data_IF_131327247748
#
_entry.id   IF_131327247748
#
_cell.length_a   1.000
_cell.length_b   1.000
_cell.length_c   1.000
_cell.angle_alpha   90.00
_cell.angle_beta   90.00
_cell.angle_gamma   90.00
#
_symmetry.space_group_name_H-M   'P 1'
#
loop_
_entity.id
_entity.type
_entity.pdbx_description
1 polymer ?
#
# COMPACT_ATOMS: atom_id res chain seq x y z
N UNK A 1 -20.02 -12.71 -9.47
CA UNK A 1 -19.36 -12.32 -7.68
C UNK A 1 -19.48 -10.41 -8.39
N UNK A 2 -19.75 -9.94 -7.42
CA UNK A 2 -18.78 -8.18 -7.84
C UNK A 2 -17.19 -8.54 -8.08
N UNK A 3 -16.75 -7.66 -8.48
CA UNK A 3 -15.74 -7.54 -8.36
C UNK A 3 -14.70 -6.65 -7.41
N UNK A 4 -13.78 -6.96 -6.31
CA UNK A 4 -13.36 -6.63 -5.27
C UNK A 4 -13.75 -4.93 -5.40
N UNK A 5 -13.21 -4.26 -6.86
CA UNK A 5 -13.11 -2.54 -6.99
C UNK A 5 -14.85 -2.10 -6.78
N UNK A 6 -15.93 -3.20 -7.32
CA UNK A 6 -17.24 -2.65 -6.45
C UNK A 6 -17.99 -3.01 -5.44
N UNK A 7 -17.14 -3.81 -4.66
CA UNK A 7 -17.34 -3.75 -3.14
C UNK A 7 -16.91 -2.62 -2.70
N UNK A 8 -15.72 -2.16 -3.14
CA UNK A 8 -15.50 -1.18 -2.33
C UNK A 8 -16.37 0.52 -2.61
N UNK A 9 -16.70 0.72 -3.80
CA UNK A 9 -17.18 1.67 -4.43
C UNK A 9 -18.92 1.80 -3.92
N UNK A 10 -19.42 0.44 -4.45
CA UNK A 10 -21.08 0.18 -4.31
C UNK A 10 -21.40 -0.01 -2.30
N UNK A 11 -20.29 -0.81 -1.60
CA UNK A 11 -21.44 -1.25 -0.40
C UNK A 11 -20.63 -0.37 0.65
N UNK A 12 -19.18 0.22 0.03
CA UNK A 12 -18.01 0.74 1.40
C UNK A 12 -18.39 1.96 1.06
N UNK A 13 -18.85 2.85 -0.14
CA UNK A 13 -18.83 3.92 -0.20
C UNK A 13 -16.96 4.25 -0.21
N UNK A 14 -16.25 3.78 -0.61
CA UNK A 14 -15.18 4.15 -1.07
C UNK A 14 -14.32 4.23 -2.00
N UNK A 15 -13.71 5.04 -2.41
CA UNK A 15 -12.64 5.06 -3.78
C UNK A 15 -11.39 5.87 -3.69
N UNK A 16 -10.45 4.75 -4.95
CA UNK A 16 -9.54 4.80 -4.97
C UNK A 16 -8.91 6.22 -5.15
N UNK A 17 -7.65 6.79 -4.16
CA UNK A 17 -7.17 8.06 -4.88
C UNK A 17 -6.45 8.00 -5.78
N UNK A 18 -6.33 6.55 -6.87
CA UNK A 18 -5.30 6.65 -7.76
C UNK A 18 -3.62 6.33 -7.55
N UNK A 19 -3.82 5.91 -6.19
CA UNK A 19 -2.09 6.04 -5.72
C UNK A 19 -1.86 4.72 -5.20
N UNK A 20 -0.66 3.96 -4.98
CA UNK A 20 -0.39 2.89 -4.07
C UNK A 20 0.91 3.26 -3.70
N UNK A 21 1.29 2.98 -3.00
CA UNK A 21 2.63 2.81 -2.46
C UNK A 21 3.18 1.53 -1.86
N UNK A 22 4.63 1.04 -2.56
CA UNK A 22 5.72 -0.35 -2.16
C UNK A 22 6.55 -0.17 -1.31
N UNK A 23 5.90 0.09 0.07
CA UNK A 23 7.67 0.07 1.35
C UNK A 23 8.07 -1.12 1.09
N UNK A 24 9.94 -0.93 0.59
CA UNK A 24 10.80 -2.14 0.59
C UNK A 24 12.20 -1.59 1.96
N UNK A 25 12.36 -2.39 2.72
CA UNK A 25 13.34 -1.93 3.55
C UNK A 25 15.06 -2.29 3.26
N UNK A 26 15.55 -1.27 3.28
CA UNK A 26 16.81 -1.20 3.00
C UNK A 26 17.42 -2.88 3.37
N UNK A 27 18.73 -3.11 2.67
CA UNK A 27 19.41 -4.32 3.42
C UNK A 27 20.23 -3.65 4.04
N UNK A 28 20.47 -4.66 5.07
CA UNK A 28 21.75 -4.71 6.60
C UNK A 28 22.98 -3.73 5.64
N UNK A 29 23.36 -4.17 4.67
CA UNK A 29 24.61 -3.15 4.24
C UNK A 29 24.60 -1.75 3.36
N UNK A 30 22.88 -1.17 3.31
CA UNK A 30 22.71 0.40 2.47
C UNK A 30 21.89 0.62 3.59
N UNK A 31 22.07 2.02 3.11
CA UNK A 31 21.51 3.27 3.47
C UNK A 31 20.49 4.01 3.26
N UNK A 32 19.44 4.14 3.29
CA UNK A 32 18.30 4.90 2.56
C UNK A 32 18.68 5.08 1.23
N UNK A 33 19.17 5.94 0.93
CA UNK A 33 19.73 6.96 -0.13
C UNK A 33 20.16 5.51 -1.37
N UNK A 34 21.11 4.35 -0.80
CA UNK A 34 21.49 3.87 -2.02
C UNK A 34 20.16 2.56 -1.80
N UNK A 35 19.66 2.16 -0.92
CA UNK A 35 18.27 1.29 -1.30
C UNK A 35 17.27 2.12 -2.26
N UNK A 36 16.73 3.44 -2.53
CA UNK A 36 16.35 4.38 -3.31
C UNK A 36 16.86 4.41 -4.67
N UNK A 37 18.26 4.39 -4.92
CA UNK A 37 18.95 3.90 -6.49
C UNK A 37 19.09 2.63 -6.50
N UNK A 38 18.89 1.78 -5.68
CA UNK A 38 18.95 0.28 -6.19
C UNK A 38 17.01 0.14 -7.02
N UNK A 39 16.19 1.06 -6.18
CA UNK A 39 15.03 0.36 -6.72
C UNK A 39 14.95 1.12 -7.96
N UNK A 40 15.38 2.39 -8.44
CA UNK A 40 15.16 3.43 -9.30
C UNK A 40 15.90 2.35 -10.73
N UNK A 41 16.79 1.72 -10.07
CA UNK A 41 17.58 1.00 -10.98
C UNK A 41 17.17 -0.30 -11.49
N UNK A 42 16.08 -1.15 -10.88
CA UNK A 42 15.54 -2.03 -10.68
C UNK A 42 13.92 -1.57 -11.90
N UNK A 43 13.62 -0.37 -11.37
CA UNK A 43 12.53 0.04 -12.48
C UNK A 43 12.35 0.73 -13.47
N UNK A 44 14.01 0.87 -13.64
CA UNK A 44 14.18 1.56 -14.91
C UNK A 44 14.06 1.07 -16.75
N UNK A 45 13.65 -0.47 -16.75
CA UNK A 45 13.59 -1.02 -17.65
C UNK A 45 12.25 -1.45 -17.81
N UNK A 46 11.55 -1.09 -16.62
CA UNK A 46 9.65 -0.95 -16.52
C UNK A 46 9.31 -0.31 -17.65
N UNK A 47 8.29 -0.67 -18.74
CA UNK A 47 7.58 0.52 -19.01
C UNK A 47 5.95 0.10 -18.65
N UNK A 48 5.65 1.22 -18.79
CA UNK A 48 4.41 1.19 -18.84
C UNK A 48 3.41 2.41 -19.64
N UNK A 49 2.49 2.35 -20.61
CA UNK A 49 2.00 3.57 -21.55
C UNK A 49 0.86 4.31 -20.58
N UNK A 50 0.34 3.88 -19.02
CA UNK A 50 -0.60 4.56 -18.52
C UNK A 50 -0.27 4.51 -16.82
N UNK A 51 0.76 4.09 -16.61
CA UNK A 51 1.13 4.12 -15.08
C UNK A 51 2.63 4.50 -14.95
N UNK A 52 2.45 5.37 -13.68
CA UNK A 52 3.43 6.25 -13.77
C UNK A 52 3.67 5.88 -12.17
N UNK A 53 4.86 5.40 -11.92
CA UNK A 53 5.89 5.59 -10.97
C UNK A 53 7.07 6.28 -10.08
N UNK A 54 7.32 6.60 -9.26
CA UNK A 54 8.40 7.62 -8.88
C UNK A 54 8.58 6.81 -7.81
N UNK A 55 10.34 6.70 -7.23
CA UNK A 55 10.99 6.08 -5.85
C UNK A 55 11.14 7.28 -5.16
N UNK A 56 10.77 7.40 -3.72
CA UNK A 56 10.73 8.63 -2.68
C UNK A 56 11.42 7.70 -1.59
N UNK A 57 11.28 8.82 -0.74
CA UNK A 57 12.04 8.51 0.79
C UNK A 57 10.91 8.95 1.62
N UNK A 58 10.14 8.32 2.88
CA UNK A 58 9.57 8.77 3.85
C UNK A 58 10.31 9.90 5.01
N UNK A 59 9.56 10.47 5.47
CA UNK A 59 9.96 11.86 6.14
C UNK A 59 10.41 11.05 8.07
N UNK A 60 10.51 9.85 8.14
CA UNK A 60 10.77 9.13 9.42
C UNK A 60 12.61 9.45 9.71
N UNK A 61 12.55 9.36 11.28
CA UNK A 61 13.69 8.98 11.46
C UNK A 61 14.72 8.10 11.20
N UNK A 62 13.99 7.23 10.70
CA UNK A 62 15.17 6.22 9.20
C UNK A 62 13.95 5.78 8.40
N UNK A 63 14.59 6.71 7.38
CA UNK A 63 13.95 6.65 6.20
C UNK A 63 13.79 5.50 5.62
N UNK A 64 12.89 4.97 4.94
CA UNK A 64 12.34 3.83 4.09
C UNK A 64 12.12 4.25 2.65
N UNK A 65 12.63 3.02 1.96
CA UNK A 65 12.12 3.57 0.45
C UNK A 65 11.02 3.21 -0.15
N UNK A 66 10.31 4.34 -0.80
CA UNK A 66 8.74 3.75 -1.43
C UNK A 66 8.60 4.15 -2.72
N UNK A 67 7.69 3.00 -3.47
CA UNK A 67 7.66 2.77 -4.75
C UNK A 67 6.46 3.34 -5.22
N UNK A 68 6.01 4.51 -5.38
CA UNK A 68 4.81 5.47 -5.23
C UNK A 68 4.60 5.25 -6.58
N UNK A 69 2.75 4.75 -6.80
CA UNK A 69 2.36 4.35 -8.51
C UNK A 69 1.23 5.41 -7.97
N UNK A 70 1.42 5.23 -9.78
CA UNK A 70 -0.58 5.86 -10.22
C UNK A 70 -1.08 5.94 -10.78
N UNK A 71 -2.10 4.92 -10.98
CA UNK A 71 -2.67 5.08 -12.04
C UNK A 71 -3.94 5.07 -12.37
N UNK A 72 -5.40 4.45 -13.32
CA UNK A 72 -6.33 5.30 -14.05
C UNK A 72 -7.48 4.64 -12.56
N UNK A 73 -7.06 3.43 -11.99
CA UNK A 73 -8.26 2.90 -10.84
C UNK A 73 -7.34 1.64 -10.05
N UNK A 74 -8.74 1.00 -9.76
CA UNK A 74 -8.26 0.25 -8.64
C UNK A 74 -7.77 -0.77 -8.85
N UNK A 75 -8.36 -1.67 -10.26
CA UNK A 75 -7.60 -2.74 -10.78
C UNK A 75 -6.28 -2.14 -12.08
N UNK A 76 -5.84 -1.22 -12.25
CA UNK A 76 -5.31 -0.68 -12.55
C UNK A 76 -3.98 -0.44 -12.13
N UNK A 77 -4.05 0.18 -10.74
CA UNK A 77 -3.13 -0.18 -9.49
C UNK A 77 -2.91 -1.42 -9.03
N UNK A 78 -3.53 -2.03 -8.90
CA UNK A 78 -3.35 -3.74 -8.44
C UNK A 78 -2.21 -4.42 -9.13
N UNK A 79 -2.84 -4.02 -10.67
CA UNK A 79 -1.98 -4.93 -11.93
C UNK A 79 -0.31 -4.13 -11.73
N UNK A 80 -0.50 -2.94 -11.78
CA UNK A 80 0.75 -2.29 -11.68
C UNK A 80 1.67 -2.57 -10.46
N UNK A 81 1.07 -2.64 -9.63
CA UNK A 81 1.93 -2.75 -8.49
C UNK A 81 2.06 -4.10 -8.37
N UNK A 82 1.58 -5.25 -8.50
CA UNK A 82 2.06 -6.71 -9.51
C UNK A 82 2.70 -6.66 -9.64
N UNK A 83 3.04 -5.74 -11.60
CA UNK A 83 4.16 -5.96 -11.82
C UNK A 83 5.65 -5.78 -11.17
N UNK A 84 5.71 -4.54 -10.35
CA UNK A 84 6.53 -3.78 -9.43
C UNK A 84 7.06 -5.11 -9.03
N UNK A 85 5.94 -5.71 -8.08
CA UNK A 85 6.18 -7.05 -7.10
C UNK A 85 7.30 -7.88 -7.82
N UNK A 86 6.80 -8.13 -9.39
CA UNK A 86 7.06 -9.24 -9.67
C UNK A 86 8.80 -8.96 -10.26
N UNK A 87 9.18 -7.63 -10.46
CA UNK A 87 10.21 -7.23 -10.66
C UNK A 87 11.18 -7.25 -9.64
N UNK A 88 10.69 -6.84 -8.48
CA UNK A 88 11.57 -6.86 -7.49
C UNK A 88 12.13 -8.12 -7.12
N UNK A 89 11.15 -9.43 -6.73
CA UNK A 89 11.45 -10.88 -6.78
C UNK A 89 12.54 -11.21 -7.63
N UNK A 90 12.38 -10.79 -9.31
CA UNK A 90 13.02 -11.17 -10.24
C UNK A 90 14.73 -10.71 -9.72
N UNK A 91 14.58 -9.30 -9.12
CA UNK A 91 16.01 -8.73 -8.71
C UNK A 91 16.45 -9.61 -7.20
N UNK A 92 15.43 -10.33 -6.68
CA UNK A 92 16.13 -10.57 -5.56
C UNK A 92 15.95 -9.68 -3.97
N UNK A 93 15.03 -9.15 -4.74
CA UNK A 93 14.52 -7.58 -3.37
C UNK A 93 13.31 -7.88 -3.29
N UNK A 94 12.02 -8.97 -3.71
CA UNK A 94 11.32 -9.78 -2.98
C UNK A 94 11.38 -9.86 -1.36
N UNK A 95 12.37 -10.26 -0.59
CA UNK A 95 12.08 -10.55 0.45
C UNK A 95 12.19 -9.36 1.96
N UNK A 96 12.89 -8.32 0.70
CA UNK A 96 12.51 -6.89 2.05
C UNK A 96 11.47 -5.71 1.39
N UNK A 97 10.44 -6.87 0.65
CA UNK A 97 8.96 -5.91 0.45
C UNK A 97 8.18 -5.75 1.83
N UNK A 98 8.28 -5.04 2.39
CA UNK A 98 7.36 -5.29 3.87
C UNK A 98 5.67 -4.68 3.71
N UNK A 99 5.62 -4.01 2.54
CA UNK A 99 3.94 -3.97 2.39
C UNK A 99 3.55 -2.97 0.59
N UNK A 100 2.19 -3.77 0.80
CA UNK A 100 1.52 -2.80 -0.32
C UNK A 100 0.75 -1.96 0.02
N UNK A 101 0.77 -0.75 0.21
CA UNK A 101 -0.46 0.18 0.31
C UNK A 101 -1.30 0.69 -0.60
N UNK A 102 -2.70 0.41 -0.43
CA UNK A 102 -3.42 1.42 -1.53
C UNK A 102 -4.29 2.55 -0.68
N UNK A 103 -4.20 3.82 -1.24
CA UNK A 103 -4.80 5.02 -1.10
C UNK A 103 -6.41 4.75 -1.16
N UNK A 104 -7.39 5.19 -0.24
CA UNK A 104 -8.73 5.16 -0.99
C UNK A 104 -8.94 6.16 0.11
N UNK A 105 -10.29 7.27 -0.10
CA UNK A 105 -11.17 7.94 0.24
C UNK A 105 -12.50 7.54 0.49
N UNK A 106 -12.61 7.81 2.02
CA UNK A 106 -14.22 7.39 2.17
C UNK A 106 -14.91 8.78 3.07
N UNK A 107 -15.83 9.25 2.52
CA UNK A 107 -15.91 10.78 3.04
C UNK A 107 -15.04 11.87 2.70
N UNK A 108 -14.66 12.22 4.13
CA UNK A 108 -13.59 13.55 4.23
C UNK A 108 -12.29 12.61 4.79
N UNK A 109 -12.51 11.16 5.09
CA UNK A 109 -11.54 10.39 5.60
C UNK A 109 -10.65 9.80 4.74
N UNK A 110 -9.18 9.53 4.91
CA UNK A 110 -8.25 8.73 4.18
C UNK A 110 -8.60 7.23 4.72
N UNK A 111 -8.46 6.41 3.74
CA UNK A 111 -8.21 5.19 4.48
C UNK A 111 -7.27 4.11 3.66
N UNK A 112 -6.52 3.05 4.11
CA UNK A 112 -5.67 2.73 3.74
C UNK A 112 -5.54 1.02 3.74
N UNK A 113 -5.43 0.44 2.06
CA UNK A 113 -5.49 -0.87 2.24
C UNK A 113 -4.06 -1.13 2.38
N UNK A 114 -3.64 -1.92 3.63
CA UNK A 114 -1.89 -2.74 3.65
C UNK A 114 -2.26 -4.27 3.30
N UNK A 115 -1.18 -4.20 1.98
CA UNK A 115 -1.19 -5.81 1.77
C UNK A 115 0.24 -6.14 2.62
N UNK A 116 0.04 -7.16 3.34
CA UNK A 116 1.32 -7.96 4.22
C UNK A 116 2.01 -9.28 3.78
N UNK A 117 3.11 -9.19 2.69
CA UNK A 117 3.43 -10.29 2.15
C UNK A 117 3.64 -11.21 3.40
N UNK A 118 3.70 -10.99 4.38
CA UNK A 118 4.37 -12.06 5.49
C UNK A 118 3.23 -12.76 6.13
N UNK A 119 1.97 -12.42 6.04
CA UNK A 119 0.27 -13.15 6.22
C UNK A 119 -0.12 -12.92 5.25
N UNK A 120 0.32 -12.85 3.82
CA UNK A 120 -0.49 -12.75 2.73
C UNK A 120 -1.98 -12.07 2.46
N UNK A 121 -2.29 -11.28 3.57
CA UNK A 121 -3.53 -10.56 3.42
C UNK A 121 -3.54 -8.98 3.55
N UNK A 122 -4.96 -8.44 3.44
CA UNK A 122 -5.10 -6.81 3.58
C UNK A 122 -5.11 -6.63 5.18
N UNK A 123 -4.71 -5.70 5.60
CA UNK A 123 -5.20 -5.04 6.73
C UNK A 123 -5.44 -3.71 6.41
N UNK A 124 -7.03 -3.05 6.92
CA UNK A 124 -7.41 -1.52 7.24
C UNK A 124 -6.77 -0.85 8.19
N UNK A 125 -6.59 0.27 7.53
CA UNK A 125 -5.37 1.29 8.08
C UNK A 125 -6.45 2.63 8.11
N UNK A 126 -7.01 3.29 9.31
CA UNK A 126 -7.45 4.48 9.04
C UNK A 126 -7.29 5.22 10.03
N UNK A 127 -6.01 6.35 9.52
CA UNK A 127 -6.06 7.53 11.05
C UNK A 127 -7.28 7.86 11.06
N UNK A 128 -7.49 8.45 12.90
CA UNK A 128 -8.48 9.22 12.74
C UNK A 128 -8.59 10.65 12.52
N UNK A 129 -9.39 11.14 12.13
CA UNK A 129 -9.76 12.75 11.45
C UNK A 129 -9.38 13.49 13.11
N UNK A 130 -9.27 14.55 13.39
CA UNK A 130 -9.08 15.73 14.30
C UNK A 130 -8.91 15.32 15.52
N UNK A 131 -7.87 14.39 15.90
CA UNK A 131 -7.79 14.17 17.11
C UNK A 131 -6.00 13.74 17.24
N UNK A 132 -5.81 13.35 18.12
CA UNK A 132 -4.07 13.33 18.60
C UNK A 132 -3.35 12.69 17.69
N UNK A 133 -2.11 12.86 17.41
CA UNK A 133 -0.89 12.45 15.96
C UNK A 133 -1.49 10.94 16.60
N UNK A 134 -1.13 9.84 15.58
CA UNK A 134 -1.35 8.91 15.48
C UNK A 134 -2.41 7.82 16.19
N UNK A 135 -3.71 8.64 16.25
CA UNK A 135 -4.44 8.00 16.77
C UNK A 135 -5.47 7.05 15.45
N UNK A 136 -5.63 6.35 15.53
CA UNK A 136 -6.54 5.05 14.58
C UNK A 136 -8.13 5.14 15.27
N UNK A 137 -9.16 5.21 13.99
CA UNK A 137 -10.36 4.69 14.07
C UNK A 137 -10.31 2.95 13.56
N UNK A 138 -10.73 2.55 15.02
CA UNK A 138 -10.47 0.66 15.17
C UNK A 138 -11.78 0.47 14.68
N UNK A 139 -13.13 1.35 15.08
CA UNK A 139 -14.72 1.33 14.77
C UNK A 139 -14.68 1.13 12.66
N UNK A 140 -14.54 2.30 11.93
CA UNK A 140 -14.25 2.45 10.93
C UNK A 140 -12.96 1.11 10.27
N UNK A 141 -12.06 0.87 10.57
CA UNK A 141 -11.37 -0.28 10.11
C UNK A 141 -11.78 -1.88 10.30
N UNK A 142 -12.63 -1.80 11.41
CA UNK A 142 -12.99 -3.10 11.95
C UNK A 142 -14.74 -3.38 10.84
N UNK A 143 -15.03 -2.20 10.36
CA UNK A 143 -16.07 -2.20 9.55
C UNK A 143 -15.84 -2.18 8.16
N UNK A 144 -14.30 -2.10 7.90
CA UNK A 144 -14.04 -2.08 6.70
C UNK A 144 -13.58 -3.46 6.21
N UNK A 145 -12.88 -4.02 7.44
CA UNK A 145 -12.37 -5.41 7.57
C UNK A 145 -13.82 -6.48 7.02
N UNK A 146 -14.70 -6.71 7.79
CA UNK A 146 -16.13 -6.92 7.69
C UNK A 146 -16.83 -7.04 6.88
N UNK A 147 -17.04 -5.87 5.82
CA UNK A 147 -17.40 -6.00 4.68
C UNK A 147 -16.55 -6.72 3.33
N UNK A 148 -15.54 -6.50 3.72
CA UNK A 148 -14.51 -7.38 2.58
C UNK A 148 -13.81 -8.45 2.89
N UNK A 149 -14.17 -9.02 4.26
CA UNK A 149 -13.73 -10.60 4.15
C UNK A 149 -13.71 -11.83 2.70
N UNK A 150 -15.06 -11.35 1.77
CA UNK A 150 -15.16 -12.02 1.18
C UNK A 150 -14.95 -11.97 -0.15
N UNK A 151 -14.11 -11.03 -0.32
CA UNK A 151 -13.60 -10.32 -1.63
C UNK A 151 -12.62 -10.26 -1.78
N UNK A 152 -11.77 -10.34 -0.78
CA UNK A 152 -9.98 -9.81 -0.34
C UNK A 152 -9.40 -10.96 0.66
N UNK A 153 -8.43 -11.27 0.69
CA UNK A 153 -8.31 -12.00 2.01
C UNK A 153 -7.94 -11.08 3.03
N UNK A 154 -8.66 -11.06 3.92
CA UNK A 154 -7.81 -9.94 5.06
C UNK A 154 -7.68 -10.57 6.37
N UNK A 155 -6.95 -10.40 6.99
CA UNK A 155 -6.34 -10.83 8.43
C UNK A 155 -7.97 -10.44 9.25
N UNK A 156 -7.93 -11.59 10.61
CA UNK A 156 -9.08 -11.37 11.56
C UNK A 156 -8.27 -11.15 12.98
N UNK A 157 -7.24 -10.85 12.85
CA UNK A 157 -6.74 -11.17 13.62
C UNK A 157 -5.62 -9.47 13.91
N UNK A 158 -6.79 -9.16 14.83
CA UNK A 158 -6.45 -7.67 14.95
C UNK A 158 -4.76 -7.28 15.61
N UNK A 159 -4.15 -7.95 16.03
CA UNK A 159 -2.86 -8.05 16.44
C UNK A 159 -1.59 -7.96 15.59
N UNK A 160 -1.92 -8.45 13.98
CA UNK A 160 -1.46 -8.51 12.64
C UNK A 160 -1.47 -7.24 12.15
N UNK A 161 -2.71 -6.39 12.36
CA UNK A 161 -2.99 -5.18 11.91
C UNK A 161 -1.61 -4.32 12.06
N UNK A 162 -0.84 -3.97 10.94
CA UNK A 162 0.17 -3.54 10.89
C UNK A 162 0.08 -1.70 10.64
N UNK A 163 -0.20 -0.76 11.40
CA UNK A 163 -0.39 0.85 10.68
C UNK A 163 0.81 1.45 10.49
N UNK A 164 0.97 2.27 8.90
CA UNK A 164 1.60 2.23 8.79
C UNK A 164 1.33 4.18 8.71
N UNK A 165 2.40 5.04 9.09
CA UNK A 165 2.40 6.30 9.12
C UNK A 165 3.01 7.34 9.02
N UNK A 166 3.12 8.36 8.38
CA UNK A 166 3.83 9.12 7.49
C UNK A 166 4.21 8.84 6.45
N UNK A 167 3.29 8.10 5.43
CA UNK A 167 3.64 7.29 4.47
C UNK A 167 3.10 8.75 3.00
N UNK A 168 3.80 8.36 2.14
CA UNK A 168 3.77 9.71 1.10
C UNK A 168 3.44 9.20 0.10
N UNK A 169 1.64 9.55 0.43
CA UNK A 169 0.70 8.98 -0.54
C UNK A 169 0.00 9.99 -0.78
#
# INVERSE_FOLDING_TARGET
MASAAQVFEEVLDTFTTGKAGVLVRPSEDQDAVQAKAELERALAHLKSSEARWDVVLDDSEHPHPWIIVRDSGLPALANSTRIIGETLVSMGIGPRVLAAVYAFRWKEQEIYWIYQPRIRAFTPFAPATGGEPETRDHPLELRMEQASRKDIPTSRAIKEWYPIWGMPL
#
